data_IF_338464175610
#
_entry.id   IF_338464175610
#
_cell.length_a   1.000
_cell.length_b   1.000
_cell.length_c   1.000
_cell.angle_alpha   90.00
_cell.angle_beta   90.00
_cell.angle_gamma   90.00
#
_symmetry.space_group_name_H-M   'P 1'
#
loop_
_entity.id
_entity.type
_entity.pdbx_description
1 polymer ?
#
# COMPACT_ATOMS: atom_id res chain seq x y z
N UNK A 1 -12.82 -13.94 3.34
CA UNK A 1 -11.90 -14.99 3.33
C UNK A 1 -10.74 -15.11 3.61
N UNK A 2 -9.97 -13.88 3.99
CA UNK A 2 -8.45 -14.26 4.88
C UNK A 2 -8.95 -15.16 6.29
N UNK A 3 -9.61 -15.13 6.77
CA UNK A 3 -10.28 -15.39 8.23
C UNK A 3 -10.75 -16.98 8.05
N UNK A 4 -11.45 -17.24 7.23
CA UNK A 4 -12.06 -18.14 6.07
C UNK A 4 -11.02 -19.26 6.06
N UNK A 5 -10.38 -19.03 5.46
CA UNK A 5 -8.54 -19.81 4.63
C UNK A 5 -7.80 -20.33 6.10
N UNK A 6 -8.03 -19.39 7.09
CA UNK A 6 -7.11 -19.64 8.33
C UNK A 6 -7.03 -21.58 8.65
N UNK A 7 -8.79 -21.95 8.41
CA UNK A 7 -8.52 -23.31 8.84
C UNK A 7 -7.77 -24.45 7.92
N UNK A 8 -6.65 -25.37 9.21
CA UNK A 8 -5.96 -26.21 8.90
C UNK A 8 -6.13 -26.83 7.64
N UNK A 9 -7.00 -27.09 7.45
CA UNK A 9 -7.91 -27.94 6.43
C UNK A 9 -7.88 -27.37 5.04
N UNK A 10 -8.46 -26.14 5.02
CA UNK A 10 -8.79 -25.41 4.02
C UNK A 10 -7.35 -24.42 3.64
N UNK A 11 -6.07 -24.86 4.33
CA UNK A 11 -4.98 -23.90 4.00
C UNK A 11 -3.99 -25.27 3.55
N UNK A 12 -4.64 -26.73 4.21
CA UNK A 12 -3.89 -27.61 3.36
C UNK A 12 -4.31 -27.82 1.95
N UNK A 13 -5.69 -27.75 1.59
CA UNK A 13 -6.11 -27.43 0.21
C UNK A 13 -5.54 -26.24 -1.14
N UNK A 14 -5.30 -24.95 -0.26
CA UNK A 14 -4.85 -24.11 -0.57
C UNK A 14 -3.00 -24.49 -1.03
N UNK A 15 -2.22 -25.33 -0.16
CA UNK A 15 -1.06 -25.20 -0.35
C UNK A 15 -0.72 -26.83 -1.92
N UNK A 16 -2.01 -27.29 -1.62
CA UNK A 16 -1.93 -28.53 -2.52
C UNK A 16 -2.39 -28.15 -3.97
N UNK A 17 -3.07 -27.16 -4.19
CA UNK A 17 -3.57 -26.17 -5.47
C UNK A 17 -1.85 -25.53 -5.93
N UNK A 18 -1.06 -24.89 -5.22
CA UNK A 18 -0.13 -24.32 -5.27
C UNK A 18 0.58 -25.71 -5.63
N UNK A 19 0.87 -26.32 -4.93
CA UNK A 19 1.80 -27.61 -5.42
C UNK A 19 1.47 -28.22 -7.05
N UNK A 20 0.19 -28.29 -7.30
CA UNK A 20 -0.23 -28.53 -8.89
C UNK A 20 0.20 -27.81 -9.70
N UNK A 21 -0.19 -26.70 -9.56
CA UNK A 21 0.11 -25.49 -10.69
C UNK A 21 1.77 -25.32 -10.59
N UNK A 22 2.36 -25.34 -9.58
CA UNK A 22 4.32 -25.52 -9.67
C UNK A 22 4.56 -27.02 -10.50
N UNK A 23 3.97 -27.89 -10.67
CA UNK A 23 4.55 -28.97 -10.84
C UNK A 23 4.44 -28.86 -12.79
N UNK A 24 3.67 -27.93 -13.74
CA UNK A 24 3.50 -27.59 -14.91
C UNK A 24 4.53 -26.55 -14.96
N UNK A 25 5.02 -25.78 -14.47
CA UNK A 25 5.59 -24.10 -14.68
C UNK A 25 7.42 -24.81 -14.64
N UNK A 26 7.66 -24.07 -15.49
CA UNK A 26 9.35 -24.26 -15.45
C UNK A 26 10.01 -23.48 -14.29
N UNK A 27 9.93 -22.83 -13.72
CA UNK A 27 10.11 -22.06 -12.61
C UNK A 27 9.21 -22.76 -11.63
N UNK A 28 10.06 -22.94 -10.44
CA UNK A 28 9.49 -23.11 -9.32
C UNK A 28 9.28 -22.30 -8.15
N UNK A 29 8.15 -21.81 -8.08
CA UNK A 29 7.03 -20.96 -7.60
C UNK A 29 7.11 -21.33 -6.54
N UNK A 30 7.94 -20.64 -5.38
CA UNK A 30 7.78 -20.60 -3.53
C UNK A 30 6.44 -20.65 -3.09
N UNK A 31 6.28 -21.60 -2.57
CA UNK A 31 4.65 -21.62 -2.20
C UNK A 31 4.45 -20.85 -0.97
N UNK A 32 2.86 -20.28 -0.71
CA UNK A 32 2.82 -19.29 0.39
C UNK A 32 1.74 -19.18 0.88
N UNK A 33 1.64 -18.77 2.60
CA UNK A 33 0.36 -19.10 3.13
C UNK A 33 -0.24 -17.72 2.69
N UNK A 34 -1.51 -17.36 3.35
CA UNK A 34 -2.03 -16.36 3.56
C UNK A 34 -1.91 -15.54 4.75
N UNK A 35 -1.30 -14.66 5.00
CA UNK A 35 -1.10 -14.50 6.05
C UNK A 35 -2.16 -13.68 6.70
N UNK A 36 -2.09 -13.45 7.87
CA UNK A 36 -3.15 -12.79 8.80
C UNK A 36 -3.62 -11.08 8.53
N UNK A 37 -4.47 -10.84 8.46
CA UNK A 37 -4.79 -8.92 9.06
C UNK A 37 -4.12 -9.04 10.04
N UNK A 38 -4.28 -7.63 10.47
CA UNK A 38 -3.77 -7.14 11.61
C UNK A 38 -4.67 -5.34 11.46
N UNK A 39 -5.41 -5.33 12.43
CA UNK A 39 -6.58 -4.63 12.08
C UNK A 39 -5.48 -3.27 12.93
N UNK A 40 -4.80 -3.48 13.54
CA UNK A 40 -3.55 -2.17 13.63
C UNK A 40 -2.60 -2.12 12.63
N UNK A 41 -2.22 -3.20 11.86
CA UNK A 41 -1.25 -2.46 10.86
C UNK A 41 -1.43 -2.54 9.67
N UNK A 42 -1.55 -1.65 8.68
CA UNK A 42 -2.11 -1.49 7.58
C UNK A 42 -1.05 -2.23 6.60
N UNK A 43 0.01 -2.36 6.98
CA UNK A 43 1.30 -3.18 6.19
C UNK A 43 0.80 -4.49 5.89
N UNK A 44 -0.33 -5.40 6.80
CA UNK A 44 -0.49 -6.36 6.96
C UNK A 44 -1.50 -6.99 5.77
N UNK A 45 -2.15 -5.66 5.70
CA UNK A 45 -3.09 -5.73 4.20
C UNK A 45 -2.52 -5.84 2.90
N UNK A 46 -1.09 -4.90 2.68
CA UNK A 46 -0.36 -5.37 1.19
C UNK A 46 0.43 -6.52 1.29
N UNK A 47 1.00 -7.35 2.36
CA UNK A 47 1.65 -8.89 2.48
C UNK A 47 0.17 -9.60 2.24
N UNK A 48 -0.69 -9.87 2.32
CA UNK A 48 -2.04 -10.47 1.79
C UNK A 48 -2.24 -10.29 0.53
N UNK A 49 -2.99 -9.16 0.18
CA UNK A 49 -2.72 -8.23 -1.33
C UNK A 49 -1.73 -9.12 -2.13
N UNK A 50 -0.70 -9.27 -1.54
CA UNK A 50 0.19 -9.63 -2.61
C UNK A 50 0.65 -11.16 -2.42
N UNK A 51 0.05 -11.94 -1.76
CA UNK A 51 0.13 -13.46 -1.62
C UNK A 51 -1.08 -14.03 -2.36
N UNK A 52 -2.50 -13.21 -2.57
CA UNK A 52 -3.48 -12.90 -2.88
C UNK A 52 -3.05 -13.37 -4.38
N UNK A 53 -2.51 -12.03 -4.81
CA UNK A 53 -2.36 -11.92 -6.53
C UNK A 53 -1.35 -12.68 -6.75
N UNK A 54 -0.24 -13.01 -6.45
CA UNK A 54 0.44 -14.22 -6.80
C UNK A 54 0.37 -15.77 -7.01
N UNK A 55 -0.80 -15.60 -6.23
CA UNK A 55 -1.58 -16.65 -6.02
C UNK A 55 -2.88 -17.25 -6.28
N UNK A 56 -3.30 -16.56 -7.41
CA UNK A 56 -4.51 -15.91 -7.62
C UNK A 56 -5.28 -17.60 -7.77
N UNK A 57 -4.84 -17.92 -8.99
CA UNK A 57 -5.36 -19.54 -10.21
C UNK A 57 -5.27 -20.23 -9.02
N UNK A 58 -4.05 -20.00 -7.78
CA UNK A 58 -4.10 -21.14 -6.71
C UNK A 58 -5.33 -21.06 -5.67
N UNK A 59 -5.57 -19.90 -5.88
CA UNK A 59 -6.92 -19.36 -4.52
C UNK A 59 -8.43 -20.14 -4.98
N UNK A 60 -8.56 -19.30 -6.14
CA UNK A 60 -9.35 -19.69 -7.29
C UNK A 60 -10.08 -21.32 -7.27
N UNK A 61 -9.13 -22.31 -7.63
CA UNK A 61 -8.91 -23.60 -7.67
C UNK A 61 -9.04 -24.27 -5.97
N UNK A 62 -8.85 -23.45 -5.36
CA UNK A 62 -8.97 -23.90 -3.49
C UNK A 62 -10.40 -23.75 -3.46
N UNK A 63 -10.83 -22.53 -4.11
CA UNK A 63 -12.62 -22.63 -3.41
C UNK A 63 -13.25 -22.55 -4.66
N UNK A 64 -13.22 -23.18 -5.81
CA UNK A 64 -13.63 -24.65 -6.38
C UNK A 64 -13.90 -26.12 -5.69
N UNK A 65 -12.49 -26.46 -5.13
CA UNK A 65 -12.74 -27.70 -4.50
C UNK A 65 -13.12 -27.72 -3.10
N UNK A 66 -13.65 -26.50 -2.66
CA UNK A 66 -14.42 -26.60 -1.20
C UNK A 66 -15.59 -25.99 -1.76
N UNK A 67 -15.75 -25.76 -2.65
CA UNK A 67 -17.28 -25.67 -3.28
C UNK A 67 -18.08 -27.07 -2.89
N UNK A 68 -17.57 -27.79 -3.45
CA UNK A 68 -17.63 -29.47 -3.15
C UNK A 68 -17.53 -30.44 -2.10
N UNK A 69 -16.91 -29.52 -1.42
CA UNK A 69 -17.19 -30.12 0.33
C UNK A 69 -18.42 -30.87 0.97
N UNK A 70 -18.55 -31.75 1.76
CA UNK A 70 -19.24 -32.67 2.78
C UNK A 70 -19.70 -31.50 3.31
N UNK A 71 -19.01 -30.48 3.95
CA UNK A 71 -19.10 -29.60 5.12
C UNK A 71 -20.31 -28.75 4.43
N UNK A 72 -21.37 -28.37 4.58
CA UNK A 72 -22.35 -27.47 3.92
C UNK A 72 -21.94 -26.07 4.21
N UNK A 73 -21.60 -25.66 5.45
CA UNK A 73 -21.00 -24.37 6.09
C UNK A 73 -19.87 -24.04 5.25
N UNK A 74 -18.66 -25.06 4.98
CA UNK A 74 -17.40 -24.50 4.13
C UNK A 74 -17.74 -24.44 2.49
N UNK A 75 -18.68 -25.30 2.26
CA UNK A 75 -19.26 -25.24 0.42
C UNK A 75 -19.88 -24.11 0.12
N UNK A 76 -20.88 -23.15 0.97
CA UNK A 76 -21.68 -22.08 1.04
C UNK A 76 -20.38 -20.67 0.85
N UNK A 77 -19.77 -21.15 1.92
CA UNK A 77 -18.86 -19.74 2.17
C UNK A 77 -17.87 -19.94 0.82
N UNK A 78 -17.38 -20.86 0.06
CA UNK A 78 -16.55 -21.44 -0.85
C UNK A 78 -17.04 -20.82 -2.04
N UNK A 79 -18.31 -20.88 -2.50
CA UNK A 79 -19.20 -20.38 -3.04
C UNK A 79 -19.86 -19.13 -3.48
N UNK A 80 -20.10 -18.56 -2.47
CA UNK A 80 -19.55 -17.03 -1.97
C UNK A 80 -18.45 -16.60 -2.33
N UNK A 81 -17.81 -16.60 -2.29
CA UNK A 81 -16.30 -16.13 -1.97
C UNK A 81 -15.35 -16.25 -3.53
N UNK A 82 -16.05 -17.51 -4.17
CA UNK A 82 -15.66 -17.89 -5.43
C UNK A 82 -16.24 -16.61 -6.59
N UNK A 83 -17.61 -16.57 -6.28
CA UNK A 83 -18.52 -15.39 -7.21
C UNK A 83 -17.76 -14.09 -6.75
N UNK A 84 -17.69 -13.60 -5.43
CA UNK A 84 -16.73 -12.12 -5.07
C UNK A 84 -15.72 -12.34 -5.85
N UNK A 85 -14.40 -13.33 -5.74
CA UNK A 85 -13.07 -12.92 -6.29
C UNK A 85 -13.36 -13.01 -7.87
N UNK A 86 -14.55 -13.49 -8.34
CA UNK A 86 -14.44 -13.97 -10.25
C UNK A 86 -14.93 -12.52 -10.12
N UNK A 87 -15.41 -11.39 -9.62
CA UNK A 87 -16.19 -10.42 -10.11
C UNK A 87 -15.41 -9.75 -10.70
N UNK A 88 -15.24 -9.24 -12.08
CA UNK A 88 -15.09 -7.85 -11.98
C UNK A 88 -14.56 -6.68 -11.25
N UNK A 89 -15.69 -6.43 -11.19
CA UNK A 89 -15.43 -5.14 -9.65
C UNK A 89 -14.36 -5.47 -8.26
N UNK A 90 -14.48 -6.65 -8.09
CA UNK A 90 -13.58 -7.09 -7.00
C UNK A 90 -12.19 -7.22 -7.18
N UNK A 91 -11.66 -7.56 -8.90
CA UNK A 91 -10.58 -7.46 -9.26
C UNK A 91 -10.26 -6.04 -9.53
N UNK A 92 -11.10 -5.04 -10.35
CA UNK A 92 -10.95 -3.68 -10.56
C UNK A 92 -10.01 -3.38 -9.13
N UNK A 93 -11.05 -3.40 -8.18
CA UNK A 93 -10.69 -3.11 -6.47
C UNK A 93 -9.74 -3.19 -6.03
N UNK A 94 -8.99 -4.87 -6.32
CA UNK A 94 -8.28 -5.19 -6.02
C UNK A 94 -6.83 -5.23 -6.69
N UNK A 95 -7.20 -4.39 -7.69
CA UNK A 95 -5.86 -4.10 -8.40
C UNK A 95 -5.25 -2.59 -8.10
N UNK A 96 -6.59 -1.83 -7.40
CA UNK A 96 -6.32 -0.77 -7.29
C UNK A 96 -5.35 -0.65 -6.10
N UNK A 97 -5.82 -1.38 -4.77
CA UNK A 97 -5.65 -1.27 -3.33
C UNK A 97 -4.35 -1.60 -3.61
N UNK A 98 -3.68 -2.75 -4.95
CA UNK A 98 -2.36 -3.02 -4.83
C UNK A 98 -1.42 -2.01 -5.44
N UNK A 99 -1.99 -1.08 -5.89
CA UNK A 99 -1.08 -0.09 -6.52
C UNK A 99 -1.21 1.32 -5.48
N UNK A 100 -2.17 0.90 -4.44
CA UNK A 100 -2.15 2.26 -3.17
C UNK A 100 -0.98 2.07 -2.38
N UNK A 101 -0.98 0.13 -1.97
CA UNK A 101 0.13 -0.10 -1.09
C UNK A 101 1.63 -0.42 -1.42
N UNK A 102 1.69 -0.65 -3.16
CA UNK A 102 2.97 -0.77 -3.40
C UNK A 102 3.42 1.10 -3.54
N UNK A 103 2.71 1.78 -2.96
CA UNK A 103 3.21 3.34 -3.03
C UNK A 103 3.52 3.41 -1.60
N UNK A 104 2.24 3.17 -0.77
CA UNK A 104 2.36 3.70 0.53
C UNK A 104 3.21 2.53 1.59
N UNK A 105 3.12 1.59 1.26
CA UNK A 105 3.90 0.52 1.91
C UNK A 105 5.18 0.80 2.00
N UNK A 106 5.96 1.27 0.97
CA UNK A 106 7.76 1.69 1.17
C UNK A 106 8.04 3.10 2.18
N UNK A 107 7.04 4.21 1.72
CA UNK A 107 7.00 5.04 2.54
C UNK A 107 7.23 4.90 3.86
N UNK A 108 5.99 3.97 4.50
CA UNK A 108 5.20 3.61 5.81
C UNK A 108 6.43 2.83 6.29
N UNK A 109 7.50 1.71 5.64
CA UNK A 109 8.20 1.20 6.07
C UNK A 109 9.61 2.16 6.43
N UNK A 110 9.61 3.14 5.92
CA UNK A 110 10.85 4.09 5.81
C UNK A 110 10.75 4.77 6.87
N UNK A 111 9.58 5.61 7.16
CA UNK A 111 9.11 6.53 8.15
C UNK A 111 8.84 5.78 9.35
N UNK A 112 9.08 4.74 9.69
CA UNK A 112 8.88 3.78 10.87
C UNK A 112 10.48 3.25 10.86
N UNK A 113 11.35 3.20 10.18
CA UNK A 113 12.51 2.71 10.45
C UNK A 113 13.54 3.45 11.53
N UNK A 114 14.57 2.94 12.69
CA UNK A 114 15.18 3.51 13.66
C UNK A 114 15.97 4.42 13.23
N UNK A 115 16.15 4.50 11.70
CA UNK A 115 17.36 5.69 11.64
C UNK A 115 16.98 6.23 10.71
N UNK A 116 15.89 7.13 10.39
CA UNK A 116 15.67 7.92 9.52
C UNK A 116 16.51 9.32 9.08
N UNK A 117 16.58 8.97 7.78
CA UNK A 117 17.09 10.16 7.03
C UNK A 117 16.11 11.24 6.90
N UNK A 118 16.04 12.44 7.19
CA UNK A 118 15.19 13.47 7.11
C UNK A 118 14.58 13.96 5.72
N UNK A 119 16.14 14.44 5.36
CA UNK A 119 15.74 14.85 3.88
C UNK A 119 15.03 13.87 2.83
N UNK A 120 14.96 12.52 3.13
CA UNK A 120 15.03 11.62 2.34
C UNK A 120 14.10 11.40 2.88
N UNK A 121 13.39 11.37 3.87
CA UNK A 121 12.17 11.31 4.45
C UNK A 121 11.17 12.13 3.75
N UNK A 122 11.24 13.10 3.25
CA UNK A 122 10.65 14.37 2.86
C UNK A 122 10.56 14.03 1.41
N UNK A 123 11.40 13.99 0.93
CA UNK A 123 11.33 13.48 -0.70
C UNK A 123 10.79 12.21 -1.20
N UNK A 124 10.91 11.47 -0.03
CA UNK A 124 9.91 9.89 -0.37
C UNK A 124 8.50 10.41 -0.24
N UNK A 125 7.96 11.39 0.65
CA UNK A 125 6.50 11.92 1.07
C UNK A 125 6.31 12.11 0.11
N UNK A 126 7.11 13.42 -0.50
CA UNK A 126 6.50 14.02 -1.86
C UNK A 126 6.30 13.64 -3.02
N UNK A 127 6.99 12.10 -3.60
CA UNK A 127 7.15 11.34 -4.53
C UNK A 127 5.37 10.53 -4.48
N UNK A 128 5.82 9.87 -3.36
CA UNK A 128 4.38 8.96 -2.46
C UNK A 128 2.62 10.32 -2.78
N UNK A 129 3.04 11.59 -2.07
CA UNK A 129 1.63 12.15 -2.51
C UNK A 129 1.95 12.53 -4.30
N UNK A 130 2.74 12.66 -5.15
CA UNK A 130 2.71 13.14 -6.25
C UNK A 130 2.31 10.82 -7.21
N UNK A 131 2.99 10.22 -6.96
CA UNK A 131 2.46 9.19 -7.35
C UNK A 131 0.74 8.97 -7.17
N UNK A 132 0.57 9.00 -5.38
CA UNK A 132 -1.07 9.05 -5.07
C UNK A 132 -1.96 10.05 -6.05
N UNK A 133 -1.51 10.81 -6.38
CA UNK A 133 -2.68 11.89 -7.24
C UNK A 133 -2.56 11.53 -8.58
N UNK A 134 -1.52 10.91 -9.31
CA UNK A 134 -1.14 9.87 -10.71
C UNK A 134 -2.41 9.00 -10.74
N UNK A 135 -2.72 8.20 -9.73
CA UNK A 135 -3.30 7.25 -9.52
C UNK A 135 -4.91 7.71 -9.64
N UNK A 136 -5.30 9.14 -9.41
CA UNK A 136 -6.68 9.40 -9.68
C UNK A 136 -7.28 10.43 -10.99
N UNK A 137 -6.17 10.11 -11.99
CA UNK A 137 -6.08 10.26 -13.17
C UNK A 137 -6.83 9.93 -14.29
N UNK A 138 -7.59 9.95 -14.89
CA UNK A 138 -8.44 9.22 -15.67
C UNK A 138 -7.68 8.19 -16.26
N UNK A 139 -6.62 8.90 -17.06
CA UNK A 139 -5.47 8.08 -17.86
C UNK A 139 -5.14 6.70 -17.11
N UNK A 140 -4.84 6.86 -15.90
CA UNK A 140 -4.35 5.40 -15.08
C UNK A 140 -6.29 5.16 -14.29
N UNK A 141 -6.80 5.43 -14.73
CA UNK A 141 -8.11 4.55 -14.69
C UNK A 141 -8.44 3.74 -15.55
N UNK A 142 -8.10 4.42 -16.88
CA UNK A 142 -8.43 3.72 -18.00
C UNK A 142 -7.65 2.46 -18.40
N UNK A 143 -6.55 2.62 -17.62
CA UNK A 143 -4.93 1.81 -17.82
C UNK A 143 -5.42 0.42 -16.70
N UNK A 144 -5.87 0.88 -15.40
CA UNK A 144 -6.52 0.15 -14.64
C UNK A 144 -7.51 -1.04 -15.22
N UNK A 145 -8.27 -0.78 -15.77
CA UNK A 145 -9.46 -1.24 -16.30
C UNK A 145 -8.93 -2.23 -17.11
N UNK A 146 -8.03 -1.33 -18.25
CA UNK A 146 -7.72 -2.71 -19.59
C UNK A 146 -6.74 -3.75 -19.09
N UNK A 147 -5.88 -3.35 -17.65
CA UNK A 147 -5.26 -4.01 -17.01
C UNK A 147 -6.19 -5.30 -16.40
N UNK A 148 -7.42 -4.69 -16.24
CA UNK A 148 -8.37 -5.73 -14.96
C UNK A 148 -8.89 -6.92 -16.19
N UNK A 149 -9.43 -6.76 -17.14
CA UNK A 149 -10.05 -6.81 -18.43
C UNK A 149 -8.90 -8.14 -18.87
N UNK A 150 -7.67 -7.48 -19.35
CA UNK A 150 -6.78 -8.26 -19.74
C UNK A 150 -6.87 -10.08 -18.11
N UNK A 151 -6.49 -9.40 -17.14
CA UNK A 151 -6.29 -10.28 -15.97
C UNK A 151 -7.58 -11.14 -15.96
N UNK A 152 -8.29 -10.56 -16.29
CA UNK A 152 -9.87 -11.48 -16.13
C UNK A 152 -9.83 -12.52 -17.20
N UNK A 153 -9.52 -12.00 -18.51
CA UNK A 153 -9.46 -13.12 -19.13
C UNK A 153 -8.47 -14.15 -19.47
N UNK A 154 -7.21 -13.75 -18.98
CA UNK A 154 -6.13 -15.05 -18.73
C UNK A 154 -6.85 -15.21 -17.60
N UNK A 155 -7.51 -15.22 -16.29
CA UNK A 155 -7.82 -16.51 -14.99
C UNK A 155 -9.54 -16.86 -15.61
N UNK A 156 -9.67 -17.06 -17.08
CA UNK A 156 -10.99 -17.49 -17.43
C UNK A 156 -12.22 -17.00 -16.44
N UNK A 157 -12.48 -15.23 -16.14
CA UNK A 157 -13.77 -15.18 -15.55
C UNK A 157 -14.45 -14.58 -16.28
N UNK A 158 -15.97 -14.68 -16.14
CA UNK A 158 -16.54 -14.13 -16.82
C UNK A 158 -17.08 -12.91 -16.72
N UNK A 159 -16.97 -12.35 -17.81
CA UNK A 159 -17.13 -10.57 -18.14
C UNK A 159 -18.44 -10.24 -17.86
N UNK A 160 -19.70 -10.88 -17.27
CA UNK A 160 -20.77 -10.74 -17.13
C UNK A 160 -21.46 -8.94 -16.90
N UNK A 161 -20.23 -8.17 -15.55
CA UNK A 161 -20.39 -7.11 -15.44
C UNK A 161 -20.41 -5.62 -16.44
N UNK A 162 -19.99 -5.61 -17.29
CA UNK A 162 -19.42 -4.29 -17.89
C UNK A 162 -20.33 -3.44 -18.61
N UNK A 163 -21.34 -4.27 -18.78
CA UNK A 163 -22.74 -3.14 -19.19
C UNK A 163 -23.22 -1.61 -18.66
N UNK A 164 -22.91 -1.65 -17.42
CA UNK A 164 -22.79 -0.73 -16.19
C UNK A 164 -21.81 0.39 -16.50
N UNK A 165 -20.56 -0.27 -16.87
CA UNK A 165 -19.76 1.39 -16.26
C UNK A 165 -19.07 2.31 -17.33
N UNK A 166 -19.38 1.69 -18.79
CA UNK A 166 -19.26 2.77 -19.75
C UNK A 166 -20.08 4.15 -19.76
N UNK A 167 -21.30 3.50 -19.12
CA UNK A 167 -22.27 4.89 -19.24
C UNK A 167 -22.23 5.99 -18.10
N UNK A 168 -21.05 5.61 -17.10
CA UNK A 168 -21.07 6.62 -16.06
C UNK A 168 -19.44 7.37 -16.09
N UNK A 169 -19.54 8.72 -16.20
CA UNK A 169 -18.19 9.34 -16.07
C UNK A 169 -17.07 8.77 -15.15
N UNK A 170 -15.90 8.54 -15.49
CA UNK A 170 -14.99 7.99 -14.67
C UNK A 170 -14.86 8.44 -13.37
N UNK A 171 -15.29 10.00 -13.23
CA UNK A 171 -14.73 10.80 -11.66
C UNK A 171 -15.95 10.34 -10.72
N UNK A 172 -17.01 10.05 -10.95
CA UNK A 172 -18.23 9.46 -10.39
C UNK A 172 -18.10 8.56 -9.33
N UNK A 173 -17.34 7.02 -9.77
CA UNK A 173 -16.59 6.17 -9.37
C UNK A 173 -15.54 6.03 -8.31
N UNK A 174 -14.24 7.12 -8.84
CA UNK A 174 -13.74 7.59 -7.53
C UNK A 174 -14.22 8.45 -6.84
N UNK A 175 -15.43 8.92 -6.65
CA UNK A 175 -16.13 9.95 -5.89
C UNK A 175 -16.52 9.01 -4.69
N UNK A 176 -17.78 7.65 -5.40
CA UNK A 176 -17.79 7.07 -4.21
C UNK A 176 -16.97 5.87 -3.87
N UNK A 177 -15.67 5.76 -4.11
CA UNK A 177 -15.05 5.16 -3.39
C UNK A 177 -14.05 5.94 -2.55
N UNK A 178 -13.76 7.38 -2.88
CA UNK A 178 -13.35 8.09 -1.79
C UNK A 178 -14.48 8.56 -1.42
N UNK A 179 -15.77 8.29 -0.66
CA UNK A 179 -16.30 8.52 -0.33
C UNK A 179 -16.63 7.72 1.24
N UNK A 180 -15.94 6.37 1.06
CA UNK A 180 -15.62 5.95 2.22
C UNK A 180 -14.69 6.70 3.34
N UNK A 181 -15.63 7.62 4.04
CA UNK A 181 -15.11 8.79 5.30
C UNK A 181 -13.86 8.49 4.72
N UNK A 182 -13.60 10.19 3.70
CA UNK A 182 -12.42 10.84 3.62
C UNK A 182 -11.93 11.38 5.06
N UNK A 183 -10.80 11.01 5.04
CA UNK A 183 -9.55 11.82 6.23
C UNK A 183 -9.92 12.74 5.83
N UNK A 184 -10.06 13.91 6.77
CA UNK A 184 -10.20 15.05 6.69
C UNK A 184 -9.11 15.61 5.91
N UNK A 185 -8.89 15.85 4.70
CA UNK A 185 -7.88 16.17 4.26
C UNK A 185 -7.08 17.56 4.64
N UNK A 186 -8.48 18.34 4.97
CA UNK A 186 -8.27 19.84 5.72
C UNK A 186 -7.62 20.19 7.04
N UNK A 187 -8.15 18.37 8.02
CA UNK A 187 -7.27 18.30 9.64
C UNK A 187 -6.14 18.18 8.91
N UNK A 188 -5.58 17.23 7.94
CA UNK A 188 -3.85 16.90 8.21
C UNK A 188 -3.07 18.22 7.67
N UNK A 189 -3.72 19.09 6.42
CA UNK A 189 -2.61 20.29 6.33
C UNK A 189 -2.86 21.09 7.19
N UNK A 190 -3.57 21.13 8.11
CA UNK A 190 -3.10 22.62 9.00
C UNK A 190 -2.38 21.44 10.14
N UNK A 191 -2.46 20.58 10.17
CA UNK A 191 -1.52 20.19 11.40
C UNK A 191 -0.32 19.82 11.02
N UNK A 192 0.47 19.75 9.93
CA UNK A 192 1.59 19.20 9.68
C UNK A 192 2.73 20.40 8.59
N UNK A 193 1.68 21.75 8.55
CA UNK A 193 1.82 23.18 7.68
C UNK A 193 3.55 23.09 8.06
N UNK A 194 4.09 22.93 9.16
CA UNK A 194 5.10 23.76 9.40
C UNK A 194 6.55 22.71 9.66
N UNK A 195 5.78 21.19 9.43
CA UNK A 195 6.49 20.04 10.09
C UNK A 195 7.55 20.18 8.68
N UNK A 196 7.64 20.28 7.44
CA UNK A 196 8.76 20.24 6.64
C UNK A 196 9.95 21.38 6.58
N UNK A 197 9.30 22.25 7.19
CA UNK A 197 10.24 23.58 7.76
C UNK A 197 11.51 22.49 8.62
N UNK A 198 10.39 22.52 9.76
CA UNK A 198 11.32 22.23 11.08
C UNK A 198 12.24 20.69 10.72
N UNK A 199 11.52 19.93 9.80
CA UNK A 199 12.66 18.70 9.37
C UNK A 199 13.97 18.96 8.57
N UNK A 200 13.53 20.37 7.60
CA UNK A 200 14.84 21.09 7.29
C UNK A 200 15.77 21.27 8.25
N UNK A 201 15.41 22.38 8.50
CA UNK A 201 15.66 22.51 10.47
C UNK A 201 16.73 21.33 10.94
N UNK A 202 16.16 19.97 11.42
CA UNK A 202 16.63 19.14 12.26
C UNK A 202 17.52 18.18 11.14
N UNK A 203 17.43 17.94 9.75
CA UNK A 203 18.23 17.92 8.98
C UNK A 203 19.57 18.63 9.01
N UNK A 204 19.62 19.54 9.15
CA UNK A 204 21.00 20.25 9.31
C UNK A 204 21.67 19.24 10.71
N UNK A 205 21.34 18.89 11.20
CA UNK A 205 21.57 18.59 13.02
C UNK A 205 21.84 16.53 12.25
N UNK A 206 21.95 16.32 10.86
CA UNK A 206 22.45 14.98 10.92
C UNK A 206 23.72 14.57 11.13
N UNK A 207 23.99 13.21 10.85
CA UNK A 207 25.35 12.79 12.16
C UNK A 207 26.42 13.03 11.20
N UNK A 208 25.90 12.61 9.66
CA UNK A 208 27.41 13.32 8.65
C UNK A 208 27.69 14.19 8.88
N UNK A 209 26.51 15.76 8.73
CA UNK A 209 26.99 16.71 8.51
C UNK A 209 27.87 17.38 10.46
N UNK A 210 27.47 16.77 11.31
CA UNK A 210 27.96 17.00 12.70
C UNK A 210 29.83 16.47 12.80
N UNK A 211 30.24 15.56 11.62
CA UNK A 211 31.15 14.94 11.76
C UNK A 211 31.83 15.72 11.04
N UNK A 212 31.19 16.34 9.78
CA UNK A 212 31.65 17.52 8.99
C UNK A 212 32.14 18.62 9.39
N UNK A 213 31.10 19.02 10.27
CA UNK A 213 31.45 20.73 11.36
C UNK A 213 33.05 20.33 12.03
N UNK A 214 32.80 18.66 12.65
CA UNK A 214 33.70 18.89 13.85
C UNK A 214 35.57 18.97 13.09
N UNK A 215 35.34 18.72 11.63
CA UNK A 215 36.67 18.68 10.88
C UNK A 215 37.10 20.08 10.15
N UNK A 216 36.10 21.03 10.60
CA UNK A 216 35.87 22.34 9.93
C UNK A 216 36.09 23.66 10.79
N UNK A 217 36.87 24.11 10.74
CA UNK A 217 36.78 25.31 11.73
C UNK A 217 35.64 26.54 11.50
N UNK A 218 35.27 26.65 10.03
CA UNK A 218 34.15 27.47 9.94
C UNK A 218 33.16 27.04 9.17
N UNK A 219 31.76 26.77 9.31
CA UNK A 219 30.90 26.35 8.44
C UNK A 219 29.87 27.37 8.52
N UNK A 220 29.40 28.20 6.87
CA UNK A 220 28.62 29.21 7.05
C UNK A 220 27.39 28.32 6.77
N UNK A 221 26.45 28.94 7.99
CA UNK A 221 25.07 28.56 7.90
C UNK A 221 24.37 29.32 7.74
N UNK A 222 22.87 29.64 7.01
CA UNK A 222 22.15 30.37 6.34
C UNK A 222 21.53 31.24 7.98
N UNK A 223 21.17 32.84 7.81
CA UNK A 223 21.13 33.25 8.99
C UNK A 223 19.84 32.81 9.46
N UNK A 224 18.89 32.31 9.13
CA UNK A 224 17.31 31.68 9.17
C UNK A 224 17.42 30.05 9.71
N UNK A 225 18.70 29.60 9.67
CA UNK A 225 18.37 28.15 10.50
C UNK A 225 17.89 28.10 11.29
N UNK A 226 17.46 26.82 11.96
CA UNK A 226 16.84 26.31 13.39
C UNK A 226 15.62 27.35 13.46
N UNK A 227 15.40 28.47 12.98
CA UNK A 227 14.12 29.04 13.33
C UNK A 227 12.55 28.62 13.49
N UNK A 228 12.32 27.55 12.48
CA UNK A 228 11.30 26.63 12.43
C UNK A 228 11.97 25.67 13.83
N UNK A 229 12.48 25.04 14.24
CA UNK A 229 12.51 24.37 15.19
C UNK A 229 12.56 25.16 16.45
N UNK A 230 12.58 26.25 16.57
CA UNK A 230 12.80 27.10 17.49
C UNK A 230 10.80 27.55 18.08
N UNK A 231 10.48 27.73 16.94
CA UNK A 231 9.30 27.75 17.06
C UNK A 231 8.76 26.62 16.94
N UNK A 232 9.09 25.49 17.64
CA UNK A 232 8.50 23.77 18.05
C UNK A 232 9.28 23.43 18.74
N UNK A 233 10.22 24.09 19.68
CA UNK A 233 10.68 23.90 20.90
C UNK A 233 10.63 25.01 21.79
N UNK A 234 10.08 25.32 22.28
CA UNK A 234 10.17 26.99 22.73
C UNK A 234 11.16 27.22 23.75
N UNK A 235 12.03 25.96 24.22
CA UNK A 235 13.12 26.01 25.02
C UNK A 235 14.59 26.34 24.42
N UNK A 236 14.57 26.17 22.87
CA UNK A 236 15.57 25.99 21.66
C UNK A 236 15.88 27.76 21.93
N UNK A 237 17.21 27.92 22.02
CA UNK A 237 18.03 29.39 21.48
C UNK A 237 18.15 29.09 19.98
N UNK A 238 17.80 29.11 18.83
CA UNK A 238 18.71 29.18 17.14
C UNK A 238 19.50 30.04 17.22
N UNK A 239 20.36 30.70 18.22
CA UNK A 239 21.38 31.74 17.73
C UNK A 239 22.45 30.85 19.11
N UNK A 240 21.99 30.15 20.06
CA UNK A 240 23.24 28.92 20.44
C UNK A 240 23.00 27.93 19.70
N UNK A 241 22.30 27.30 19.18
CA UNK A 241 22.53 26.02 18.25
C UNK A 241 23.67 26.50 16.87
N UNK A 242 23.24 27.97 16.24
CA UNK A 242 23.96 28.36 15.43
C UNK A 242 25.47 28.27 15.85
N UNK A 243 25.93 28.42 17.03
CA UNK A 243 27.06 28.83 16.94
C UNK A 243 27.85 27.73 17.81
N UNK A 244 26.86 26.34 18.01
CA UNK A 244 27.66 25.02 18.85
C UNK A 244 27.32 24.34 17.52
N UNK A 245 26.85 24.69 16.33
CA UNK A 245 26.77 23.74 14.99
C UNK A 245 28.40 23.65 14.52
#
# INVERSE_FOLDING_TARGET
MVTFMRARKRTATFYECQKKLNIGSKVKDKIRKIKNFSDTRWTSHDRVITVIHDKYEALKNTLESLSESTDRVTASNAKSFLSVISSFHFVLVFKLMKSIFSITTPTSCYLKSKSIDFIQAIKLVDETKKRLIELRSDKYFQELVQNTKQFTYEQNLCENYFKNYERGKPSKCLEKMCKMKSVPQHQTENKFSNARDILKDLALLSPERLMEAKHKSEMDLPDKCFLDLSTWITDINPFQLKTEY
#
